data_IF_366596122221
#
_entry.id   IF_366596122221
#
_cell.length_a   1.000
_cell.length_b   1.000
_cell.length_c   1.000
_cell.angle_alpha   90.00
_cell.angle_beta   90.00
_cell.angle_gamma   90.00
#
_symmetry.space_group_name_H-M   'P 1'
#
loop_
_entity.id
_entity.type
_entity.pdbx_description
1 polymer ?
#
# COMPACT_ATOMS: atom_id res chain seq x y z
N UNK A 1 -9.08 -50.71 -38.04
CA UNK A 1 -8.46 -50.26 -36.93
C UNK A 1 -8.24 -48.72 -36.82
N UNK A 2 -8.30 -47.72 -38.51
CA UNK A 2 -8.03 -46.24 -37.44
C UNK A 2 -9.26 -45.11 -37.19
N UNK A 3 -10.53 -45.55 -37.31
CA UNK A 3 -11.78 -45.08 -37.22
C UNK A 3 -11.69 -44.88 -35.49
N UNK A 4 -11.87 -46.19 -35.02
CA UNK A 4 -11.74 -45.75 -33.58
C UNK A 4 -11.03 -45.20 -32.68
N UNK A 5 -9.51 -44.60 -33.19
CA UNK A 5 -8.37 -44.42 -32.82
C UNK A 5 -8.81 -42.40 -32.85
N UNK A 6 -9.77 -42.16 -33.81
CA UNK A 6 -10.03 -40.97 -34.10
C UNK A 6 -11.02 -40.50 -33.47
N UNK A 7 -12.24 -41.11 -33.38
CA UNK A 7 -13.26 -41.09 -32.24
C UNK A 7 -13.05 -41.17 -30.69
N UNK A 8 -11.93 -41.53 -30.34
CA UNK A 8 -11.21 -41.80 -28.75
C UNK A 8 -10.60 -40.43 -28.31
N UNK A 9 -9.70 -40.11 -29.67
CA UNK A 9 -9.28 -38.63 -29.07
C UNK A 9 -10.30 -37.52 -29.54
N UNK A 10 -11.03 -37.52 -30.20
CA UNK A 10 -12.30 -36.49 -30.25
C UNK A 10 -13.23 -36.39 -28.99
N UNK A 11 -13.43 -38.11 -28.38
CA UNK A 11 -13.90 -37.53 -27.00
C UNK A 11 -12.92 -37.08 -25.89
N UNK A 12 -11.54 -37.27 -26.05
CA UNK A 12 -10.55 -36.55 -24.81
C UNK A 12 -10.35 -35.34 -24.97
N UNK A 13 -10.27 -35.04 -26.66
CA UNK A 13 -10.54 -33.70 -26.88
C UNK A 13 -11.67 -33.01 -26.39
N UNK A 14 -13.06 -33.49 -26.42
CA UNK A 14 -14.31 -33.00 -26.18
C UNK A 14 -14.45 -33.14 -24.08
N UNK A 15 -13.51 -34.12 -24.21
CA UNK A 15 -13.67 -34.24 -22.23
C UNK A 15 -12.85 -32.74 -21.67
N UNK A 16 -11.68 -32.91 -22.59
CA UNK A 16 -10.62 -31.96 -22.31
C UNK A 16 -11.10 -30.23 -22.78
N UNK A 17 -11.92 -30.02 -23.70
CA UNK A 17 -12.29 -28.85 -23.85
C UNK A 17 -13.44 -28.71 -22.31
N UNK A 18 -14.39 -29.66 -22.18
CA UNK A 18 -15.53 -29.53 -20.71
C UNK A 18 -14.54 -29.29 -19.43
N UNK A 19 -13.75 -29.79 -19.37
CA UNK A 19 -12.92 -29.13 -18.56
C UNK A 19 -11.79 -27.98 -18.62
N UNK A 20 -11.88 -27.30 -19.65
CA UNK A 20 -11.62 -26.04 -19.10
C UNK A 20 -12.07 -24.98 -19.49
N UNK A 21 -14.10 -25.44 -18.93
CA UNK A 21 -14.78 -24.58 -19.14
C UNK A 21 -15.19 -23.93 -17.46
N UNK A 22 -14.02 -23.46 -16.89
CA UNK A 22 -14.46 -23.18 -15.35
C UNK A 22 -12.78 -22.25 -15.05
N UNK A 23 -12.84 -21.02 -16.17
CA UNK A 23 -12.08 -20.32 -15.26
C UNK A 23 -12.83 -18.92 -15.74
N UNK A 24 -13.72 -19.02 -15.01
CA UNK A 24 -14.70 -17.87 -14.98
C UNK A 24 -13.79 -17.07 -13.61
N UNK A 25 -12.64 -16.58 -14.00
CA UNK A 25 -11.95 -15.58 -12.62
C UNK A 25 -11.61 -13.88 -13.35
N UNK A 26 -12.68 -13.44 -13.45
CA UNK A 26 -12.41 -11.66 -13.83
C UNK A 26 -14.08 -11.76 -13.64
N UNK A 27 -14.21 -10.68 -12.27
CA UNK A 27 -14.37 -9.79 -12.31
C UNK A 27 -14.65 -9.15 -10.72
N UNK A 28 -14.10 -9.46 -9.48
CA UNK A 28 -14.81 -8.41 -8.67
C UNK A 28 -13.51 -7.21 -8.61
N UNK A 29 -13.96 -6.45 -9.86
CA UNK A 29 -12.65 -5.36 -9.77
C UNK A 29 -12.73 -4.83 -9.20
N UNK A 30 -13.79 -4.21 -8.26
CA UNK A 30 -13.90 -2.85 -7.86
C UNK A 30 -13.81 -2.80 -6.41
N UNK A 31 -14.19 -3.86 -5.75
CA UNK A 31 -14.41 -3.26 -4.41
C UNK A 31 -16.09 -3.34 -4.07
N UNK A 32 -16.66 -3.49 -5.06
CA UNK A 32 -18.11 -3.03 -4.54
C UNK A 32 -19.27 -4.26 -4.28
N UNK A 33 -20.09 -4.56 -3.45
CA UNK A 33 -20.82 -5.28 -2.66
C UNK A 33 -22.57 -5.21 -2.91
N UNK A 34 -23.32 -6.15 -3.60
CA UNK A 34 -24.70 -5.94 -3.05
C UNK A 34 -25.29 -6.06 -1.85
N UNK A 35 -25.69 -5.47 -1.47
CA UNK A 35 -26.13 -5.14 0.11
C UNK A 35 -27.80 -5.06 0.11
N UNK A 36 -28.28 -6.16 0.49
CA UNK A 36 -30.18 -6.20 0.79
C UNK A 36 -30.71 -5.24 1.75
N UNK A 37 -31.44 -3.90 1.58
CA UNK A 37 -32.12 -3.38 2.48
C UNK A 37 -33.51 -3.08 2.54
N UNK A 38 -34.03 -2.73 3.58
CA UNK A 38 -35.37 -2.39 3.90
C UNK A 38 -36.14 -1.33 3.86
N UNK A 39 -36.83 -1.01 2.76
CA UNK A 39 -37.23 0.49 2.58
C UNK A 39 -38.84 0.62 3.53
N UNK A 40 -38.77 1.08 4.56
CA UNK A 40 -40.04 1.65 4.81
C UNK A 40 -40.66 2.41 4.46
N UNK A 41 -41.94 2.36 3.57
CA UNK A 41 -42.98 3.56 3.46
C UNK A 41 -44.13 3.38 3.58
N UNK A 42 -45.12 4.49 3.78
CA UNK A 42 -46.04 4.45 4.20
C UNK A 42 -47.22 4.60 3.29
N UNK A 43 -48.46 3.75 3.32
CA UNK A 43 -49.24 3.42 1.95
C UNK A 43 -50.73 4.51 2.86
N UNK A 44 -51.60 4.52 1.78
CA UNK A 44 -52.92 4.81 2.52
C UNK A 44 -53.60 4.06 2.28
N UNK A 45 -54.26 3.41 3.41
CA UNK A 45 -54.95 2.68 3.46
C UNK A 45 -56.82 3.34 3.93
N UNK A 46 -57.96 2.34 3.26
CA UNK A 46 -59.20 3.27 3.77
C UNK A 46 -59.48 2.02 4.23
N UNK A 47 -59.93 3.15 5.84
CA UNK A 47 -60.80 1.71 6.81
C UNK A 47 -62.17 2.84 7.33
N UNK A 48 -62.79 1.89 7.57
CA UNK A 48 -64.24 2.21 7.74
C UNK A 48 -64.67 2.19 8.80
N UNK A 49 -65.19 2.61 10.04
CA UNK A 49 -65.71 2.47 11.63
C UNK A 49 -67.10 2.28 11.28
N UNK A 50 -67.34 1.05 11.65
CA UNK A 50 -68.71 0.65 12.34
C UNK A 50 -69.47 0.88 13.29
N UNK A 51 -70.42 2.01 13.77
CA UNK A 51 -70.67 2.24 14.69
C UNK A 51 -71.85 1.12 15.10
N UNK A 52 -71.71 0.26 16.31
CA UNK A 52 -72.64 -0.51 16.95
C UNK A 52 -74.21 0.61 17.38
N UNK A 53 -74.84 0.57 16.83
CA UNK A 53 -76.18 1.33 16.71
C UNK A 53 -77.37 0.16 17.46
N UNK A 54 -76.98 -0.24 18.77
CA UNK A 54 -78.43 -0.66 19.34
C UNK A 54 -79.34 0.41 18.95
N UNK A 55 -80.19 0.53 18.12
CA UNK A 55 -81.79 0.76 18.25
C UNK A 55 -82.14 0.73 16.78
N UNK A 56 -83.00 -0.17 16.36
CA UNK A 56 -84.20 0.11 14.80
C UNK A 56 -84.54 0.95 14.51
N UNK A 57 -84.39 2.22 13.81
CA UNK A 57 -84.58 3.13 12.55
C UNK A 57 -84.07 2.97 11.71
N UNK A 58 -84.40 3.44 10.25
CA UNK A 58 -83.80 3.83 9.27
C UNK A 58 -83.18 5.29 9.05
N UNK A 59 -82.12 4.50 9.12
CA UNK A 59 -81.06 5.73 7.83
C UNK A 59 -80.37 5.01 7.37
N UNK A 60 -79.76 4.97 6.28
CA UNK A 60 -78.56 4.49 5.64
C UNK A 60 -77.40 5.19 6.26
N UNK A 61 -76.70 4.33 7.33
CA UNK A 61 -75.39 4.61 7.47
C UNK A 61 -74.41 4.32 7.04
N UNK A 62 -73.90 5.07 5.93
CA UNK A 62 -73.12 5.34 5.73
C UNK A 62 -71.66 5.60 6.59
N UNK A 63 -71.07 3.72 6.85
CA UNK A 63 -70.45 4.19 7.78
C UNK A 63 -68.69 5.25 7.55
N UNK A 64 -68.46 6.11 8.08
CA UNK A 64 -67.29 6.66 8.42
C UNK A 64 -66.21 6.50 7.88
N UNK A 65 -65.93 6.21 6.07
CA UNK A 65 -64.27 5.89 5.74
C UNK A 65 -63.55 7.03 5.99
N UNK A 66 -62.41 6.61 6.85
CA UNK A 66 -61.45 7.55 6.68
C UNK A 66 -59.94 7.05 6.42
N UNK A 67 -58.71 7.73 5.39
CA UNK A 67 -58.02 6.93 5.41
C UNK A 67 -56.40 6.95 6.37
N UNK A 68 -55.92 5.88 6.35
CA UNK A 68 -54.73 5.37 7.76
C UNK A 68 -53.73 5.48 6.70
N UNK A 69 -52.56 5.98 7.60
CA UNK A 69 -51.24 5.47 6.86
C UNK A 69 -50.72 4.46 7.63
N UNK A 70 -50.35 3.15 6.76
CA UNK A 70 -49.84 1.68 7.41
C UNK A 70 -48.22 1.91 6.90
N UNK A 71 -47.97 0.94 7.70
CA UNK A 71 -46.25 0.82 7.48
C UNK A 71 -46.11 -0.45 6.43
N UNK A 72 -45.63 -0.27 5.00
CA UNK A 72 -44.86 -1.35 4.83
C UNK A 72 -43.62 -1.14 4.58
N UNK A 73 -42.74 -2.76 4.42
CA UNK A 73 -41.50 -2.87 3.81
C UNK A 73 -41.58 -3.08 2.63
N UNK A 74 -40.53 -2.75 2.28
CA UNK A 74 -40.10 -3.01 0.45
C UNK A 74 -38.69 -3.56 0.64
N UNK A 75 -38.12 -4.69 -0.07
CA UNK A 75 -36.91 -4.99 -0.19
C UNK A 75 -36.11 -4.39 -1.04
N UNK A 76 -35.27 -3.91 -1.25
CA UNK A 76 -34.65 -3.43 -2.43
C UNK A 76 -32.85 -3.89 -1.98
N UNK A 77 -32.01 -3.54 -3.52
CA UNK A 77 -30.78 -4.41 -3.34
C UNK A 77 -29.74 -2.84 -4.17
N UNK A 78 -29.36 -2.21 -3.26
CA UNK A 78 -28.03 -1.29 -3.53
C UNK A 78 -26.57 -1.68 -3.32
N UNK A 79 -25.93 -1.35 -4.46
CA UNK A 79 -24.11 -1.51 -4.27
C UNK A 79 -23.68 -0.49 -2.97
N UNK A 80 -22.76 -1.69 -2.53
CA UNK A 80 -21.79 -0.88 -1.19
C UNK A 80 -20.54 -1.01 -1.40
N UNK A 81 -19.37 -1.05 -0.69
CA UNK A 81 -18.10 -1.02 -0.92
C UNK A 81 -18.30 -2.33 -0.08
N UNK A 82 -17.68 -3.49 -0.49
CA UNK A 82 -17.11 -4.74 0.27
C UNK A 82 -17.08 -4.25 1.66
N UNK A 83 -16.88 -5.40 2.80
CA UNK A 83 -16.04 -5.64 3.95
C UNK A 83 -14.95 -4.90 4.01
N UNK A 84 -13.58 -4.37 4.53
CA UNK A 84 -12.72 -3.96 4.17
C UNK A 84 -12.60 -3.11 3.27
N UNK A 85 -13.04 -2.46 2.28
CA UNK A 85 -13.00 -1.63 1.69
C UNK A 85 -13.40 -0.28 2.54
N UNK A 86 -13.40 1.07 1.75
CA UNK A 86 -13.54 2.57 2.32
C UNK A 86 -14.52 3.24 0.85
N UNK A 87 -15.46 4.24 0.94
CA UNK A 87 -15.69 4.84 0.14
C UNK A 87 -14.63 5.90 0.30
N UNK A 88 -14.46 6.17 -1.16
CA UNK A 88 -14.03 7.63 -1.80
C UNK A 88 -14.35 8.55 -2.22
N UNK A 89 -14.01 9.87 -2.65
CA UNK A 89 -14.71 10.53 -4.00
C UNK A 89 -14.94 10.06 -5.49
N UNK A 90 -16.28 10.58 -5.38
CA UNK A 90 -16.85 9.73 -6.42
C UNK A 90 -17.44 8.10 -6.95
N UNK A 91 -17.40 7.83 -5.19
CA UNK A 91 -17.88 6.57 -4.72
C UNK A 91 -17.50 5.58 -5.19
N UNK A 92 -15.58 5.58 -5.59
CA UNK A 92 -14.89 4.43 -5.24
C UNK A 92 -14.71 3.62 -3.77
N UNK A 93 -14.67 2.41 -4.01
CA UNK A 93 -13.44 1.51 -3.05
C UNK A 93 -12.62 1.19 -3.19
N UNK A 94 -11.82 1.76 -1.36
CA UNK A 94 -10.30 2.01 -1.78
C UNK A 94 -10.38 0.75 -0.65
N UNK A 95 -9.62 -0.89 -0.54
CA UNK A 95 -8.89 -1.56 0.06
C UNK A 95 -8.40 -0.86 1.66
N UNK A 96 -8.51 -0.96 2.76
CA UNK A 96 -8.55 -0.37 4.02
C UNK A 96 -7.42 -2.16 4.70
N UNK A 97 -6.35 -1.24 4.89
CA UNK A 97 -5.29 -2.36 5.11
C UNK A 97 -4.77 -1.79 6.75
N UNK A 98 -5.41 -2.31 7.95
CA UNK A 98 -5.22 -2.35 9.46
C UNK A 98 -3.66 -1.67 9.96
N UNK A 99 -3.03 -2.24 9.30
CA UNK A 99 -1.32 -2.06 9.19
C UNK A 99 -1.22 -1.14 8.13
N UNK A 100 -0.58 0.12 8.31
CA UNK A 100 -0.16 0.73 6.89
C UNK A 100 0.99 0.17 6.14
N UNK A 101 0.62 0.10 4.74
CA UNK A 101 1.66 -0.06 4.08
C UNK A 101 2.97 0.20 3.78
N UNK A 102 4.31 -0.31 3.94
CA UNK A 102 5.51 0.01 3.85
C UNK A 102 5.99 1.24 3.20
N UNK A 103 6.60 1.63 3.04
CA UNK A 103 7.12 2.78 2.17
C UNK A 103 7.26 2.48 0.73
N UNK A 104 6.76 3.02 -0.06
CA UNK A 104 6.90 2.66 -1.68
C UNK A 104 6.09 1.56 -2.43
N UNK A 105 5.06 1.26 -1.41
CA UNK A 105 3.67 0.50 -1.57
C UNK A 105 2.30 0.69 -1.03
N UNK A 106 1.67 0.50 -1.57
CA UNK A 106 0.26 0.52 -1.35
C UNK A 106 -0.90 -0.68 -1.20
N UNK A 107 -2.14 -0.09 -0.59
CA UNK A 107 -3.07 -1.08 -0.24
C UNK A 107 -3.92 -1.68 -1.46
N UNK A 108 -3.78 -3.09 -1.86
CA UNK A 108 -4.10 -3.65 -3.25
C UNK A 108 -5.38 -4.38 -3.02
N UNK A 109 -5.14 -5.25 -1.31
CA UNK A 109 -6.79 -5.79 -1.19
C UNK A 109 -6.20 -5.49 0.07
N UNK A 110 -7.60 -5.88 1.12
CA UNK A 110 -8.11 -5.24 2.43
C UNK A 110 -6.59 -6.47 3.72
N UNK A 111 -6.04 -5.73 3.68
CA UNK A 111 -4.72 -6.26 4.80
C UNK A 111 -3.41 -6.73 3.62
N UNK A 112 -3.52 -6.32 2.50
CA UNK A 112 -2.60 -6.62 1.71
C UNK A 112 -2.04 -5.32 1.03
N UNK A 113 -0.50 -5.51 1.27
CA UNK A 113 0.49 -4.52 0.19
C UNK A 113 1.24 -4.85 -0.87
N UNK A 114 1.47 -4.09 -1.99
CA UNK A 114 1.80 -4.41 -2.63
C UNK A 114 2.67 -2.83 -3.19
N UNK A 115 3.97 -3.08 -3.90
CA UNK A 115 4.67 -2.51 -4.64
C UNK A 115 4.35 -1.63 -5.46
N UNK A 116 4.61 -0.21 -5.29
CA UNK A 116 4.46 0.99 -5.86
C UNK A 116 5.35 0.35 -7.76
N UNK A 117 4.35 0.71 -8.79
CA UNK A 117 5.03 0.60 -9.95
C UNK A 117 6.91 0.98 -10.10
N UNK A 118 7.59 0.31 -10.75
CA UNK A 118 8.89 0.59 -10.77
C UNK A 118 9.71 0.13 -9.15
N UNK A 119 9.04 -1.00 -8.47
CA UNK A 119 9.72 -1.50 -6.97
C UNK A 119 9.25 -2.68 -7.32
N UNK A 120 9.98 -3.63 -6.47
CA UNK A 120 9.78 -5.29 -6.44
C UNK A 120 9.84 -5.42 -4.70
N UNK A 121 9.42 -6.72 -4.76
CA UNK A 121 9.25 -7.12 -3.61
C UNK A 121 10.69 -7.65 -2.90
N UNK A 122 11.42 -7.10 -2.04
CA UNK A 122 12.56 -7.76 -1.70
C UNK A 122 12.30 -9.06 -0.46
N UNK A 123 12.69 -10.25 -0.41
CA UNK A 123 12.66 -10.81 0.68
C UNK A 123 13.97 -10.86 1.04
N UNK A 124 13.63 -10.53 3.07
CA UNK A 124 15.07 -10.37 3.78
C UNK A 124 14.77 -12.30 4.95
N UNK A 125 15.92 -12.51 4.77
CA UNK A 125 16.10 -13.62 5.21
C UNK A 125 15.07 -14.21 6.55
N UNK A 126 15.51 -12.55 7.89
CA UNK A 126 15.32 -12.72 9.26
C UNK A 126 13.69 -11.97 9.21
N UNK A 127 12.96 -11.69 7.90
CA UNK A 127 11.76 -11.11 8.37
C UNK A 127 10.66 -11.65 7.61
N UNK A 128 10.34 -12.65 7.52
CA UNK A 128 9.48 -13.34 6.81
C UNK A 128 8.27 -13.09 6.84
N UNK A 129 7.53 -11.36 7.55
CA UNK A 129 6.02 -10.94 7.89
C UNK A 129 6.29 -9.65 6.92
N UNK A 130 7.29 -8.86 6.44
CA UNK A 130 7.59 -7.43 6.24
C UNK A 130 7.70 -7.69 4.81
N UNK A 131 6.48 -6.84 3.91
CA UNK A 131 7.01 -6.75 2.53
C UNK A 131 8.28 -5.29 2.82
N UNK A 132 8.64 -5.37 2.22
CA UNK A 132 10.29 -4.45 1.38
C UNK A 132 10.28 -4.19 0.39
N UNK A 133 10.32 -3.00 -0.22
CA UNK A 133 9.19 -2.48 -1.67
C UNK A 133 11.49 -1.78 -2.09
N UNK A 134 12.13 -2.51 -2.85
CA UNK A 134 13.37 -1.77 -3.34
C UNK A 134 13.09 -1.53 -4.72
N UNK A 135 13.44 -0.38 -5.64
CA UNK A 135 13.38 -0.07 -6.64
C UNK A 135 14.23 -0.13 -7.51
N UNK A 136 13.53 -0.27 -8.58
CA UNK A 136 14.25 -1.12 -10.34
C UNK A 136 15.05 -0.45 -11.03
N UNK A 137 15.86 -0.64 -11.12
CA UNK A 137 16.93 -0.25 -12.43
C UNK A 137 17.09 -1.11 -13.47
N UNK A 138 16.35 -1.02 -14.16
CA UNK A 138 16.91 -1.51 -15.39
C UNK A 138 18.41 -1.49 -16.44
N UNK A 139 19.14 -2.77 -16.48
CA UNK A 139 20.32 -2.89 -16.79
C UNK A 139 21.46 -2.55 -15.38
N UNK A 140 21.01 -2.38 -14.30
CA UNK A 140 21.08 -2.00 -12.88
C UNK A 140 22.33 -0.99 -12.76
N UNK A 141 22.49 -0.55 -11.59
CA UNK A 141 23.28 0.97 -11.50
C UNK A 141 24.76 0.99 -12.04
N UNK A 142 25.66 2.00 -12.57
CA UNK A 142 27.07 1.89 -12.48
C UNK A 142 28.17 1.82 -11.63
N UNK A 143 28.89 1.22 -11.33
CA UNK A 143 30.29 0.50 -10.29
C UNK A 143 29.44 2.22 -9.29
N UNK A 144 29.80 2.22 -7.88
CA UNK A 144 29.70 2.54 -6.47
C UNK A 144 28.36 4.04 -6.84
N UNK A 145 27.24 3.38 -7.18
CA UNK A 145 26.11 3.66 -7.28
C UNK A 145 24.89 2.81 -6.79
N UNK A 146 24.05 3.36 -6.68
CA UNK A 146 22.81 2.27 -5.75
C UNK A 146 21.36 3.04 -6.69
N UNK A 147 20.17 2.04 -7.01
CA UNK A 147 18.95 2.33 -7.46
C UNK A 147 18.29 3.19 -6.23
N UNK A 148 18.13 4.32 -6.77
CA UNK A 148 16.93 4.71 -5.70
C UNK A 148 15.67 5.26 -5.77
N UNK A 149 15.49 5.03 -7.44
CA UNK A 149 14.05 5.24 -7.60
C UNK A 149 13.82 4.24 -9.00
N UNK A 150 12.46 4.86 -9.51
CA UNK A 150 12.62 3.69 -10.62
C UNK A 150 13.38 3.86 -11.41
N UNK A 151 14.48 3.36 -12.63
CA UNK A 151 15.62 3.77 -13.16
C UNK A 151 16.50 5.38 -12.85
N UNK A 152 16.86 5.02 -11.81
CA UNK A 152 17.26 6.70 -11.23
C UNK A 152 18.04 5.82 -9.94
N UNK A 153 19.43 5.98 -10.74
CA UNK A 153 20.79 5.88 -9.97
C UNK A 153 21.40 7.04 -9.22
N UNK A 154 21.98 6.83 -8.10
CA UNK A 154 22.52 7.46 -7.39
C UNK A 154 23.98 6.99 -7.07
N UNK A 155 25.24 8.11 -6.64
CA UNK A 155 26.17 8.17 -6.15
C UNK A 155 26.19 7.21 -4.30
N UNK A 156 26.86 6.25 -3.89
CA UNK A 156 27.08 5.45 -2.90
C UNK A 156 27.67 6.49 -1.98
N UNK A 157 27.01 7.09 -0.63
CA UNK A 157 27.94 8.02 0.40
C UNK A 157 29.41 7.87 0.25
N UNK A 158 30.84 8.96 -0.72
CA UNK A 158 31.49 9.21 -0.29
C UNK A 158 32.11 9.27 -2.07
N UNK A 159 31.28 9.26 -2.59
CA UNK A 159 31.14 9.24 -4.03
C UNK A 159 30.31 10.60 -4.46
N UNK A 160 30.96 11.25 -5.92
CA UNK A 160 30.25 12.16 -6.07
C UNK A 160 30.17 11.44 -7.66
N UNK A 161 28.83 12.29 -8.17
CA UNK A 161 28.75 12.77 -9.65
C UNK A 161 29.68 13.30 -10.57
N UNK A 162 30.48 12.58 -11.66
CA UNK A 162 31.02 12.96 -12.00
C UNK A 162 30.81 12.92 -13.61
N UNK A 163 29.33 12.52 -14.03
CA UNK A 163 28.83 12.46 -15.60
C UNK A 163 28.94 13.66 -15.66
N UNK A 164 28.36 14.00 -17.63
CA UNK A 164 28.23 14.77 -18.33
C UNK A 164 26.81 14.81 -18.49
N UNK A 165 25.93 15.44 -18.77
CA UNK A 165 24.48 15.84 -19.25
C UNK A 165 23.92 14.44 -20.82
N UNK A 166 24.92 13.89 -21.14
CA UNK A 166 24.74 12.90 -22.18
C UNK A 166 25.46 11.78 -22.44
N UNK A 167 25.83 11.50 -20.63
CA UNK A 167 26.66 10.64 -20.40
C UNK A 167 26.18 9.85 -19.35
N UNK A 168 25.92 7.96 -19.34
CA UNK A 168 25.72 7.73 -17.95
C UNK A 168 26.23 8.00 -17.15
N UNK A 169 25.38 7.88 -15.71
CA UNK A 169 26.23 8.14 -14.48
C UNK A 169 27.48 7.68 -13.60
N UNK A 170 28.81 8.34 -13.44
CA UNK A 170 29.42 8.10 -13.20
C UNK A 170 29.92 8.76 -12.06
N UNK A 171 30.41 7.67 -11.37
CA UNK A 171 30.73 7.64 -9.51
C UNK A 171 32.08 8.40 -9.39
N UNK A 172 32.78 8.84 -9.09
CA UNK A 172 33.81 8.84 -8.59
C UNK A 172 34.03 9.17 -6.82
N UNK A 173 35.09 8.53 -6.62
CA UNK A 173 35.66 8.87 -4.95
C UNK A 173 35.85 10.51 -4.13
N UNK A 174 35.53 11.28 -3.44
CA UNK A 174 35.53 11.91 -2.77
C UNK A 174 36.61 12.22 -2.60
N UNK A 175 38.17 13.25 -2.88
CA UNK A 175 38.52 13.41 -2.53
C UNK A 175 38.74 15.05 -1.70
N UNK A 176 39.21 14.74 -0.68
CA UNK A 176 39.37 16.23 0.38
C UNK A 176 40.37 16.51 0.11
N UNK A 177 40.85 17.99 0.69
CA UNK A 177 41.81 18.65 0.91
C UNK A 177 42.80 17.52 1.99
N UNK A 178 44.24 17.87 2.35
CA UNK A 178 44.85 16.90 3.08
C UNK A 178 44.56 17.37 4.68
N UNK A 179 43.82 18.53 5.07
CA UNK A 179 43.16 18.50 6.43
C UNK A 179 41.75 18.65 6.45
N UNK A 180 41.38 17.45 5.54
CA UNK A 180 39.76 17.44 5.37
C UNK A 180 39.58 16.38 5.50
N UNK A 181 38.27 15.98 6.12
CA UNK A 181 37.92 14.83 6.03
C UNK A 181 35.97 15.24 5.37
N UNK A 182 35.69 13.65 4.93
CA UNK A 182 34.58 13.63 4.28
C UNK A 182 33.11 13.79 5.45
N UNK A 183 32.17 14.60 5.59
CA UNK A 183 31.46 13.99 6.53
C UNK A 183 30.28 13.61 6.01
N UNK A 184 29.89 12.58 6.20
CA UNK A 184 28.40 12.37 5.48
C UNK A 184 27.11 12.41 5.69
N UNK A 185 26.97 13.31 6.97
CA UNK A 185 26.02 13.85 7.68
C UNK A 185 25.43 15.49 7.10
N UNK A 186 26.73 15.94 6.60
CA UNK A 186 27.07 17.12 5.75
C UNK A 186 27.00 17.22 4.27
N UNK A 187 27.01 16.06 3.97
CA UNK A 187 27.83 15.72 2.39
C UNK A 187 29.23 15.98 1.82
N UNK A 188 29.72 16.95 2.61
CA UNK A 188 30.97 17.64 2.47
C UNK A 188 32.24 17.79 3.24
N UNK A 189 33.08 17.97 2.25
CA UNK A 189 34.37 17.58 2.72
C UNK A 189 34.60 19.25 3.90
N UNK A 190 34.66 18.63 5.43
CA UNK A 190 35.14 19.92 6.69
C UNK A 190 36.36 19.43 7.04
N UNK A 191 36.96 20.66 7.47
CA UNK A 191 38.53 20.82 7.74
C UNK A 191 38.59 19.98 9.24
N UNK A 192 39.50 19.08 9.84
CA UNK A 192 39.92 18.96 11.20
C UNK A 192 40.61 20.03 11.84
N UNK A 193 39.91 21.15 12.19
CA UNK A 193 40.00 22.29 12.90
C UNK A 193 39.83 22.08 14.21
N UNK A 194 40.85 21.23 15.18
CA UNK A 194 40.85 21.27 16.42
C UNK A 194 41.73 21.83 17.27
N UNK A 195 41.32 22.51 18.67
CA UNK A 195 42.54 23.03 19.36
C UNK A 195 43.86 22.22 19.49
N UNK A 196 44.57 22.26 20.04
CA UNK A 196 45.72 21.60 20.64
C UNK A 196 44.99 20.90 22.38
N UNK A 197 44.61 21.98 22.36
CA UNK A 197 43.39 21.42 23.72
C UNK A 197 42.14 20.39 23.36
N UNK A 198 41.75 20.66 22.48
CA UNK A 198 40.60 19.86 22.17
C UNK A 198 40.99 18.67 21.91
N UNK A 199 42.29 18.60 20.80
CA UNK A 199 42.72 17.06 20.64
C UNK A 199 43.36 16.51 21.88
N UNK A 200 44.12 16.74 22.65
CA UNK A 200 44.67 16.74 24.31
C UNK A 200 43.67 15.65 25.05
N UNK A 201 42.30 16.69 25.07
CA UNK A 201 41.47 16.44 26.08
C UNK A 201 41.19 15.07 24.76
N UNK A 202 40.81 14.74 23.76
CA UNK A 202 40.03 13.83 23.40
C UNK A 202 41.04 12.28 23.31
N UNK A 203 42.13 12.44 23.24
CA UNK A 203 43.32 11.79 23.10
C UNK A 203 43.44 10.84 24.76
N UNK A 204 43.23 12.12 26.00
CA UNK A 204 42.89 11.58 27.22
C UNK A 204 42.68 10.81 27.50
N UNK A 205 40.90 10.92 26.55
CA UNK A 205 39.79 10.53 27.22
C UNK A 205 39.34 9.04 26.77
N UNK A 206 40.75 8.58 25.31
CA UNK A 206 41.00 7.93 24.65
C UNK A 206 41.65 7.09 25.62
N UNK A 207 42.58 7.13 26.01
CA UNK A 207 43.83 6.44 27.18
C UNK A 207 43.17 6.13 28.42
N UNK A 208 42.57 7.14 29.40
CA UNK A 208 41.84 6.90 30.32
C UNK A 208 40.67 5.44 29.86
N UNK A 209 40.07 5.30 28.52
CA UNK A 209 38.94 4.26 28.64
C UNK A 209 39.70 2.94 27.85
N UNK A 210 41.58 3.07 27.86
CA UNK A 210 42.12 1.53 27.71
C UNK A 210 41.68 1.81 25.84
N UNK A 211 43.09 1.29 25.43
CA UNK A 211 43.91 1.20 24.34
C UNK A 211 42.86 -0.71 23.83
N UNK A 212 42.11 -1.04 23.81
CA UNK A 212 41.55 -2.02 23.59
C UNK A 212 42.25 -2.48 21.61
N UNK A 213 42.91 -2.82 21.71
CA UNK A 213 43.33 -3.64 20.58
C UNK A 213 43.22 -4.98 21.36
N UNK A 214 42.12 -5.69 20.85
CA UNK A 214 41.60 -7.29 20.88
C UNK A 214 40.58 -7.38 21.63
N UNK A 215 39.66 -6.55 21.03
CA UNK A 215 38.10 -7.44 21.40
C UNK A 215 36.94 -7.59 20.46
N UNK A 216 36.71 -8.44 19.84
CA UNK A 216 35.94 -8.39 18.66
C UNK A 216 34.32 -8.72 19.33
N UNK A 217 34.56 -8.36 19.76
CA UNK A 217 33.08 -8.76 21.15
C UNK A 217 32.03 -7.51 21.26
N UNK A 218 31.58 -6.66 20.64
CA UNK A 218 30.65 -5.23 20.45
C UNK A 218 31.00 -4.79 18.81
N UNK A 219 30.75 -5.86 17.94
CA UNK A 219 29.95 -5.30 16.89
C UNK A 219 28.33 -4.97 17.67
N UNK A 220 28.24 -3.63 17.37
CA UNK A 220 26.57 -3.20 17.48
C UNK A 220 25.90 -4.06 16.29
N UNK A 221 24.94 -4.71 16.58
CA UNK A 221 24.01 -5.95 16.02
C UNK A 221 23.93 -5.80 14.60
N UNK A 222 24.01 -6.29 13.69
CA UNK A 222 24.30 -5.71 12.19
C UNK A 222 22.52 -5.92 11.86
N UNK A 223 21.78 -5.68 12.98
CA UNK A 223 20.42 -5.43 13.05
C UNK A 223 19.87 -3.84 13.42
N UNK A 224 20.12 -3.29 13.13
CA UNK A 224 20.06 -1.60 13.38
C UNK A 224 20.58 -0.85 12.06
N UNK A 225 20.02 -1.41 11.16
CA UNK A 225 20.00 -0.25 9.95
C UNK A 225 18.47 0.03 9.88
N UNK A 226 18.82 1.70 11.16
CA UNK A 226 17.32 2.22 10.94
C UNK A 226 17.74 2.57 9.59
N UNK A 227 16.60 2.62 8.95
CA UNK A 227 16.42 3.08 7.74
C UNK A 227 15.95 4.21 7.77
N UNK A 228 16.91 5.34 7.81
CA UNK A 228 16.42 6.70 7.87
C UNK A 228 15.86 7.24 6.68
N UNK A 229 14.51 6.72 6.37
CA UNK A 229 13.33 7.78 5.66
C UNK A 229 13.73 9.09 5.72
N UNK A 230 14.67 9.78 5.06
CA UNK A 230 14.24 10.90 4.87
C UNK A 230 13.46 11.32 4.16
N UNK A 231 12.59 12.26 5.34
CA UNK A 231 11.15 13.21 4.73
C UNK A 231 11.77 14.21 3.61
N UNK A 232 10.83 13.95 2.69
CA UNK A 232 10.99 15.01 1.69
C UNK A 232 10.51 15.91 2.43
N UNK A 233 11.08 17.25 2.35
CA UNK A 233 10.36 18.74 2.93
C UNK A 233 10.42 19.59 1.76
N UNK A 234 9.07 19.74 1.03
CA UNK A 234 9.32 20.56 -0.21
C UNK A 234 9.47 22.24 0.68
N UNK A 235 10.58 22.63 0.08
CA UNK A 235 10.78 23.65 0.42
C UNK A 235 10.12 24.69 -0.40
N UNK A 236 8.73 25.44 -0.45
CA UNK A 236 8.09 26.43 -0.46
C UNK A 236 9.12 27.64 -1.00
N UNK A 237 8.98 28.17 -2.43
CA UNK A 237 9.85 29.34 -2.71
C UNK A 237 8.68 30.66 -2.01
N UNK A 238 8.77 31.34 -1.46
CA UNK A 238 8.07 32.28 -1.14
C UNK A 238 8.89 33.51 -1.34
N UNK A 239 8.78 34.32 -2.92
CA UNK A 239 9.23 35.59 -3.08
C UNK A 239 9.76 36.78 -2.06
#
# INVERSE_FOLDING_TARGET
MPKARRMLFALLLGLWLLWLQEAHALAITNGHCQKNISVKYQVPVTRSRANESNNSDNDTEAGEQFIVYEERVRWDTVQVCCPGYRTIIFGFCEPICTEPCPTHSYCVEPNKCHCLRGYEQSHHANRQHQLICRPICLGGCPEHSHCVAHNECECRVGYKDVSSWFAPLRCQRIQCGPDQRYDVARRACVKIEMSMEELMQRVADRLAHGLDLDNESERPDRDEMEVYEQPYSSVKNES
#
